data_IF_246183782642
#
_entry.id   IF_246183782642
#
_cell.length_a   1.000
_cell.length_b   1.000
_cell.length_c   1.000
_cell.angle_alpha   90.00
_cell.angle_beta   90.00
_cell.angle_gamma   90.00
#
_symmetry.space_group_name_H-M   'P 1'
#
loop_
_entity.id
_entity.type
_entity.pdbx_description
1 polymer ?
#
# COMPACT_ATOMS: atom_id res chain seq x y z
N UNK A 1 4.73 -11.16 -15.93
CA UNK A 1 5.88 -11.61 -15.29
C UNK A 1 7.22 -11.11 -15.34
N UNK A 2 7.54 -10.72 -17.34
CA UNK A 2 8.47 -9.25 -17.04
C UNK A 2 8.79 -8.30 -16.35
N UNK A 3 7.37 -7.98 -16.65
CA UNK A 3 7.54 -6.99 -14.85
C UNK A 3 8.33 -7.30 -13.55
N UNK A 4 7.66 -8.09 -13.10
CA UNK A 4 8.20 -8.85 -12.05
C UNK A 4 9.62 -8.98 -11.87
N UNK A 5 9.68 -9.63 -12.71
CA UNK A 5 11.29 -9.94 -13.07
C UNK A 5 12.38 -8.76 -13.40
N UNK A 6 11.66 -7.68 -13.61
CA UNK A 6 12.44 -6.57 -13.70
C UNK A 6 12.43 -5.96 -12.68
N UNK A 7 11.69 -5.77 -12.05
CA UNK A 7 11.66 -5.28 -10.54
C UNK A 7 12.31 -6.09 -9.61
N UNK A 8 12.52 -7.50 -9.55
CA UNK A 8 13.16 -8.70 -8.50
C UNK A 8 14.72 -8.57 -9.51
N UNK A 9 15.17 -7.63 -10.29
CA UNK A 9 16.30 -7.96 -11.04
C UNK A 9 16.73 -6.40 -10.30
N UNK A 10 16.13 -5.21 -10.40
CA UNK A 10 16.98 -4.00 -9.87
C UNK A 10 17.17 -4.22 -8.49
N UNK A 11 18.47 -3.06 -8.57
CA UNK A 11 19.34 -2.68 -7.30
C UNK A 11 18.30 -1.86 -6.14
N UNK A 12 18.57 -2.19 -4.92
CA UNK A 12 17.50 -2.30 -4.23
C UNK A 12 18.32 -2.05 -2.79
N UNK A 13 19.22 -0.84 -2.56
CA UNK A 13 20.44 -0.61 -1.94
C UNK A 13 19.82 0.26 -0.53
N UNK A 14 18.43 0.73 -1.00
CA UNK A 14 17.66 1.59 0.49
C UNK A 14 16.91 1.03 0.85
N UNK A 15 17.34 0.83 2.67
CA UNK A 15 16.84 0.44 3.41
C UNK A 15 15.96 1.08 4.64
N UNK A 16 15.34 1.15 5.28
CA UNK A 16 15.05 1.79 6.43
C UNK A 16 15.17 0.71 7.81
N UNK A 17 16.27 1.17 8.84
CA UNK A 17 16.67 0.49 9.47
C UNK A 17 16.91 -1.63 8.80
N UNK A 18 17.62 -1.68 7.56
CA UNK A 18 17.66 -2.99 7.50
C UNK A 18 16.28 -3.64 6.30
N UNK A 19 14.97 -2.97 6.57
CA UNK A 19 13.45 -3.04 6.05
C UNK A 19 13.82 -2.72 5.17
N UNK A 20 13.24 -3.37 3.71
CA UNK A 20 12.32 -2.61 2.67
C UNK A 20 10.76 -1.87 3.32
N UNK A 21 10.85 -0.85 2.77
CA UNK A 21 9.66 -0.38 2.98
C UNK A 21 8.46 -0.49 2.06
N UNK A 22 7.81 -0.99 2.06
CA UNK A 22 6.73 -1.70 0.96
C UNK A 22 5.05 -1.02 1.21
N UNK A 23 4.65 0.13 0.45
CA UNK A 23 2.85 0.82 0.55
C UNK A 23 2.59 0.04 -0.38
N UNK A 24 1.23 -0.28 -0.07
CA UNK A 24 0.37 -0.94 -0.65
C UNK A 24 -0.97 0.05 -1.39
N UNK A 25 -1.37 0.20 -2.30
CA UNK A 25 -2.25 1.35 -2.27
C UNK A 25 -2.67 0.69 -3.64
N UNK A 26 -4.40 1.47 -4.21
CA UNK A 26 -5.24 1.42 -5.37
C UNK A 26 -5.06 2.48 -6.17
N UNK A 27 -5.09 1.76 -6.96
CA UNK A 27 -5.48 3.01 -8.57
C UNK A 27 -6.74 2.79 -9.60
N UNK A 28 -7.38 3.58 -9.33
CA UNK A 28 -8.94 3.45 -10.64
C UNK A 28 -8.56 4.28 -11.56
N UNK A 29 -9.38 3.21 -12.44
CA UNK A 29 -9.13 4.11 -14.65
C UNK A 29 -10.05 4.11 -15.13
N UNK A 30 -10.52 4.46 -16.29
CA UNK A 30 -11.44 4.23 -16.88
C UNK A 30 -11.14 3.47 -17.91
N UNK A 31 -11.63 2.33 -18.83
CA UNK A 31 -11.18 1.64 -19.90
C UNK A 31 -11.89 2.23 -21.05
N UNK A 32 -11.78 1.83 -22.51
CA UNK A 32 -12.24 2.40 -23.58
C UNK A 32 -13.38 2.10 -23.79
N UNK A 33 -14.50 2.72 -24.15
CA UNK A 33 -16.13 2.50 -24.27
C UNK A 33 -16.35 1.92 -25.51
N UNK A 34 -15.84 0.71 -25.47
CA UNK A 34 -16.04 -0.48 -26.73
C UNK A 34 -17.68 -1.28 -26.23
N UNK A 35 -18.30 -1.60 -27.14
CA UNK A 35 -19.61 -2.03 -26.98
C UNK A 35 -19.62 -3.67 -25.90
N UNK A 36 -18.69 -4.33 -25.78
CA UNK A 36 -17.81 -5.17 -25.39
C UNK A 36 -17.89 -5.03 -23.98
N UNK A 37 -16.65 -4.42 -23.81
CA UNK A 37 -16.42 -3.96 -22.29
C UNK A 37 -17.62 -3.09 -21.67
N UNK A 38 -18.02 -2.14 -21.73
CA UNK A 38 -19.81 -1.77 -21.40
C UNK A 38 -20.55 -2.94 -21.10
N UNK A 39 -20.82 -3.86 -22.51
CA UNK A 39 -21.43 -4.84 -21.85
C UNK A 39 -20.88 -6.02 -20.38
N UNK A 40 -20.02 -6.17 -20.47
CA UNK A 40 -19.66 -7.01 -19.42
C UNK A 40 -19.20 -6.10 -18.15
N UNK A 41 -18.47 -4.67 -18.02
CA UNK A 41 -18.31 -4.20 -17.10
C UNK A 41 -18.94 -3.06 -16.27
N UNK A 42 -20.70 -2.85 -17.44
CA UNK A 42 -21.18 -1.91 -16.54
C UNK A 42 -22.13 -2.49 -16.18
N UNK A 43 -22.36 -3.07 -15.10
CA UNK A 43 -23.24 -3.97 -14.81
C UNK A 43 -24.44 -2.93 -14.17
N UNK A 44 -24.94 -1.36 -14.20
CA UNK A 44 -25.99 -0.89 -14.24
C UNK A 44 -26.51 0.52 -15.15
N UNK A 45 -27.63 0.43 -15.78
CA UNK A 45 -27.31 1.60 -16.48
C UNK A 45 -26.92 3.33 -15.69
N UNK A 46 -26.85 3.28 -14.90
CA UNK A 46 -25.93 4.12 -13.86
C UNK A 46 -24.56 4.28 -14.32
N UNK A 47 -23.97 3.13 -14.40
CA UNK A 47 -22.63 3.27 -15.21
C UNK A 47 -22.25 3.68 -16.31
N UNK A 48 -22.12 5.10 -16.65
CA UNK A 48 -21.31 5.74 -17.57
C UNK A 48 -20.14 4.83 -18.16
N UNK A 49 -19.18 4.49 -18.22
CA UNK A 49 -17.71 4.09 -18.54
C UNK A 49 -17.43 2.96 -17.80
N UNK A 50 -16.72 2.03 -18.33
CA UNK A 50 -16.23 0.65 -17.89
C UNK A 50 -15.21 0.91 -17.14
N UNK A 51 -14.37 0.15 -16.00
CA UNK A 51 -13.41 0.79 -15.38
C UNK A 51 -12.71 -0.09 -14.71
N UNK A 52 -11.26 0.02 -14.62
CA UNK A 52 -10.49 -0.94 -14.02
C UNK A 52 -10.40 -0.72 -12.15
N UNK A 53 -10.12 -1.70 -11.44
CA UNK A 53 -8.97 -1.45 -10.30
C UNK A 53 -8.21 -2.07 -10.28
N UNK A 54 -6.61 -1.11 -9.81
CA UNK A 54 -5.30 -2.26 -10.18
C UNK A 54 -4.60 -1.72 -8.48
N UNK A 55 -4.82 -2.83 -7.66
CA UNK A 55 -3.69 -2.58 -6.46
C UNK A 55 -2.24 -2.75 -7.10
N UNK A 56 -1.45 -2.21 -6.54
CA UNK A 56 0.08 -2.49 -6.45
C UNK A 56 0.68 -2.18 -5.09
N UNK A 57 2.22 -2.78 -4.86
CA UNK A 57 2.94 -2.82 -4.25
C UNK A 57 4.04 -1.98 -4.30
N UNK A 58 4.81 -1.05 -3.62
CA UNK A 58 5.69 -0.59 -4.29
C UNK A 58 7.00 0.01 -3.04
N UNK A 59 7.94 -0.18 -3.50
CA UNK A 59 9.07 0.08 -2.57
C UNK A 59 9.26 1.24 -2.52
N UNK A 60 9.13 2.35 -1.78
CA UNK A 60 8.94 3.36 -1.61
C UNK A 60 10.02 4.11 -1.61
N UNK A 61 11.64 3.15 -1.00
CA UNK A 61 13.02 3.92 -0.83
C UNK A 61 13.44 3.57 -2.04
N UNK A 62 13.31 2.68 -2.82
CA UNK A 62 14.02 2.46 -4.40
C UNK A 62 12.96 2.85 -5.30
N UNK A 63 11.92 3.36 -5.10
CA UNK A 63 10.95 4.06 -5.58
C UNK A 63 10.49 3.10 -7.14
N UNK A 64 10.39 1.94 -6.53
CA UNK A 64 9.89 0.72 -7.77
C UNK A 64 8.76 0.12 -7.92
N UNK A 65 7.79 -0.12 -8.61
CA UNK A 65 6.30 -1.09 -8.34
C UNK A 65 6.95 -2.25 -8.26
N UNK A 66 6.49 -3.41 -7.37
CA UNK A 66 7.16 -4.60 -7.19
C UNK A 66 6.30 -5.84 -7.72
N UNK A 67 4.79 -5.53 -7.09
CA UNK A 67 3.75 -6.12 -7.62
C UNK A 67 2.65 -5.66 -8.06
N UNK A 68 1.16 -5.97 -8.83
CA UNK A 68 0.25 -5.31 -9.09
C UNK A 68 -0.56 -6.04 -9.84
N UNK A 69 -1.61 -5.79 -9.34
CA UNK A 69 -3.03 -6.88 -9.68
C UNK A 69 -3.65 -5.90 -10.70
N UNK A 70 -4.82 -6.19 -11.49
CA UNK A 70 -5.34 -5.07 -12.22
C UNK A 70 -6.20 -6.21 -12.53
N UNK A 71 -7.45 -5.58 -12.59
CA UNK A 71 -9.25 -6.20 -12.33
C UNK A 71 -9.79 -5.19 -13.22
N UNK A 72 -10.92 -6.01 -14.13
CA UNK A 72 -11.58 -5.03 -15.07
C UNK A 72 -12.65 -4.89 -14.04
N UNK A 73 -13.52 -3.70 -14.04
CA UNK A 73 -14.41 -3.38 -13.11
C UNK A 73 -14.01 -2.87 -11.84
N UNK A 74 -15.02 -3.48 -10.70
CA UNK A 74 -14.52 -2.95 -9.60
C UNK A 74 -14.08 -3.66 -8.55
N UNK A 75 -13.53 -4.21 -7.49
CA UNK A 75 -12.43 -4.71 -7.20
C UNK A 75 -12.50 -4.58 -5.56
N UNK A 76 -13.16 -5.66 -4.94
CA UNK A 76 -11.95 -5.39 -3.35
C UNK A 76 -10.65 -5.53 -3.16
N UNK A 77 -10.15 -4.22 -2.88
CA UNK A 77 -8.60 -3.57 -2.82
C UNK A 77 -8.05 -4.64 -1.63
N UNK A 78 -8.67 -4.88 -0.69
CA UNK A 78 -8.02 -5.69 0.68
C UNK A 78 -8.10 -7.30 0.05
N UNK A 79 -9.18 -8.15 -0.63
CA UNK A 79 -8.50 -9.24 -1.43
C UNK A 79 -7.64 -8.97 -2.56
N UNK A 80 -7.41 -8.17 -3.22
CA UNK A 80 -6.20 -8.30 -4.11
C UNK A 80 -4.89 -7.73 -3.09
N UNK A 81 -4.67 -7.16 -2.20
CA UNK A 81 -3.61 -6.76 -1.30
C UNK A 81 -3.12 -8.50 -0.76
N UNK A 82 -3.90 -9.27 -0.36
CA UNK A 82 -4.12 -10.34 0.44
C UNK A 82 -3.19 -11.15 -0.28
N UNK A 83 -3.85 -11.08 -2.10
CA UNK A 83 -3.16 -11.94 -2.82
C UNK A 83 -2.06 -11.39 -3.58
N UNK A 84 -1.47 -10.32 -3.12
CA UNK A 84 -0.37 -10.47 -3.72
C UNK A 84 0.86 -10.19 -2.30
N UNK A 85 0.29 -9.77 -1.05
CA UNK A 85 1.06 -10.80 0.73
C UNK A 85 1.60 -12.02 0.25
N UNK A 86 0.82 -12.94 -0.28
CA UNK A 86 0.43 -14.31 -0.55
C UNK A 86 1.69 -14.72 -1.55
N UNK A 87 2.15 -13.80 -2.76
CA UNK A 87 2.66 -13.63 -4.13
C UNK A 87 4.03 -13.49 -3.39
N UNK A 88 4.35 -12.17 -2.99
CA UNK A 88 5.57 -11.64 -2.09
C UNK A 88 6.17 -12.53 -1.66
N UNK A 89 5.34 -12.83 -0.38
CA UNK A 89 5.92 -13.72 0.21
C UNK A 89 6.59 -15.15 0.61
N UNK A 90 5.86 -15.56 -1.06
CA UNK A 90 6.42 -16.90 -1.53
C UNK A 90 7.33 -16.77 -2.78
N UNK A 91 7.72 -15.86 -3.02
CA UNK A 91 8.43 -14.91 -4.05
C UNK A 91 10.01 -15.20 -3.83
N UNK A 92 10.82 -15.65 -4.19
CA UNK A 92 12.25 -16.41 -4.17
C UNK A 92 13.31 -15.34 -4.05
N UNK A 93 12.65 -14.17 -4.32
CA UNK A 93 13.53 -12.92 -4.27
C UNK A 93 13.11 -11.36 -3.59
N UNK A 94 11.90 -12.15 -3.18
CA UNK A 94 11.64 -11.58 -1.79
C UNK A 94 11.46 -11.83 -0.43
N UNK A 95 11.17 -13.12 -0.80
CA UNK A 95 10.91 -14.06 0.54
C UNK A 95 11.18 -13.86 2.01
N UNK A 96 12.97 -13.75 1.90
CA UNK A 96 14.15 -13.82 2.65
C UNK A 96 14.57 -12.26 2.93
N UNK A 97 13.81 -11.58 2.65
CA UNK A 97 13.94 -10.10 2.75
C UNK A 97 13.44 -9.43 3.92
N UNK A 98 13.97 -8.92 4.81
CA UNK A 98 12.99 -7.97 5.74
C UNK A 98 12.39 -6.99 4.97
N UNK A 99 11.04 -7.06 5.74
CA UNK A 99 10.00 -6.23 5.05
C UNK A 99 9.02 -5.18 6.15
N UNK A 100 8.91 -3.92 5.61
CA UNK A 100 7.73 -3.43 6.56
C UNK A 100 6.29 -3.00 5.18
N UNK A 101 5.47 -3.60 5.74
CA UNK A 101 4.53 -3.08 4.44
C UNK A 101 3.37 -2.08 5.10
N UNK A 102 3.02 -1.24 4.47
CA UNK A 102 2.35 -0.01 4.89
C UNK A 102 1.23 0.09 4.07
N UNK A 103 0.01 0.34 4.99
CA UNK A 103 -1.16 0.54 4.57
C UNK A 103 -2.13 1.69 4.96
N UNK A 104 -3.03 2.09 3.97
CA UNK A 104 -3.22 3.13 4.58
C UNK A 104 -5.05 2.84 5.13
N UNK A 105 -6.07 3.77 5.29
CA UNK A 105 -6.92 3.41 6.43
C UNK A 105 -7.84 2.77 5.60
N UNK A 106 -8.32 2.93 4.08
CA UNK A 106 -9.01 1.42 3.80
C UNK A 106 -8.69 -0.10 3.43
N UNK A 107 -7.82 -0.29 4.16
CA UNK A 107 -7.19 -1.49 3.61
C UNK A 107 -7.38 -2.27 5.41
N UNK A 108 -7.05 -2.03 6.03
CA UNK A 108 -6.92 -2.27 7.47
C UNK A 108 -8.64 -3.33 7.80
N UNK A 109 -7.75 -5.04 8.12
CA UNK A 109 -9.17 -5.71 8.33
C UNK A 109 -7.99 -6.99 9.09
N UNK A 110 -9.30 -7.52 9.86
CA UNK A 110 -8.67 -8.43 10.63
C UNK A 110 -8.06 -9.95 10.13
N UNK A 111 -8.52 -9.94 8.71
CA UNK A 111 -7.88 -11.27 7.62
C UNK A 111 -6.89 -10.27 7.00
N UNK A 112 -6.34 -9.17 7.13
CA UNK A 112 -5.21 -9.17 6.33
C UNK A 112 -4.01 -9.03 7.08
N UNK A 113 -4.72 -8.42 8.63
CA UNK A 113 -3.74 -8.97 9.59
C UNK A 113 -3.03 -9.91 9.64
N UNK A 114 -4.19 -10.90 9.92
CA UNK A 114 -4.00 -12.75 10.25
C UNK A 114 -2.96 -13.10 8.87
N UNK A 115 -3.29 -12.98 7.81
CA UNK A 115 -2.21 -13.32 6.71
C UNK A 115 -1.05 -12.61 7.05
N UNK A 116 -0.83 -11.43 7.38
CA UNK A 116 0.66 -10.55 7.60
C UNK A 116 1.11 -11.42 8.55
N UNK A 117 1.15 -11.64 9.83
CA UNK A 117 1.21 -12.66 10.53
C UNK A 117 1.04 -13.74 10.48
N UNK A 118 1.20 -14.39 9.53
CA UNK A 118 1.28 -15.92 9.07
C UNK A 118 2.19 -15.61 8.00
N UNK A 119 2.43 -15.43 7.39
CA UNK A 119 3.69 -15.24 6.47
C UNK A 119 4.69 -14.31 7.38
N UNK A 120 4.68 -14.17 8.43
CA UNK A 120 5.57 -13.13 9.78
C UNK A 120 6.06 -12.29 8.91
N UNK A 121 5.03 -10.98 8.27
CA UNK A 121 5.54 -10.12 7.89
C UNK A 121 5.38 -8.75 8.83
N UNK A 122 5.90 -7.91 8.76
CA UNK A 122 5.66 -6.40 9.31
C UNK A 122 5.01 -5.77 8.92
N UNK A 123 4.19 -5.02 9.78
CA UNK A 123 3.39 -3.67 9.19
C UNK A 123 2.90 -2.70 9.80
N UNK A 124 2.73 -1.96 9.52
CA UNK A 124 2.00 -0.09 9.43
C UNK A 124 0.78 0.02 8.82
N UNK A 125 -0.40 0.50 9.64
CA UNK A 125 -1.76 0.50 9.57
C UNK A 125 -1.95 1.92 9.84
N UNK A 126 -2.74 2.60 9.31
CA UNK A 126 -3.70 3.76 9.60
C UNK A 126 -5.03 3.24 9.36
N UNK A 127 -5.60 3.47 10.42
CA UNK A 127 -7.36 2.28 11.15
C UNK A 127 -8.03 3.63 11.33
N UNK A 128 -9.49 3.35 10.99
CA UNK A 128 -10.02 4.26 10.90
C UNK A 128 -11.36 4.05 12.53
N UNK A 129 -11.82 5.06 13.04
CA UNK A 129 -12.56 5.23 14.16
C UNK A 129 -13.33 4.11 14.18
N UNK A 130 -13.72 2.98 13.19
CA UNK A 130 -14.89 2.01 13.58
C UNK A 130 -13.74 0.61 13.69
N UNK A 131 -12.75 0.54 13.35
CA UNK A 131 -11.74 -0.85 13.25
C UNK A 131 -11.86 -1.73 14.11
N UNK A 132 -11.73 -1.61 15.55
CA UNK A 132 -12.04 -2.63 16.64
C UNK A 132 -11.84 -1.66 17.92
N UNK A 133 -13.12 -2.49 18.56
CA UNK A 133 -13.36 -1.97 19.70
C UNK A 133 -11.81 -1.79 20.82
N UNK A 134 -11.48 -2.33 20.90
CA UNK A 134 -9.99 -2.42 21.82
C UNK A 134 -9.24 -1.88 21.03
N UNK A 135 -9.03 -0.87 19.69
CA UNK A 135 -8.35 0.21 19.23
C UNK A 135 -9.20 1.55 19.44
N UNK A 136 -10.61 1.26 19.32
CA UNK A 136 -10.97 2.50 19.94
C UNK A 136 -11.02 2.85 21.36
N UNK A 137 -11.16 1.87 22.28
CA UNK A 137 -10.93 2.06 23.60
C UNK A 137 -9.36 2.34 23.86
N UNK A 138 -8.36 2.42 23.11
CA UNK A 138 -6.90 3.00 22.79
C UNK A 138 -6.96 3.92 22.55
N UNK A 139 -8.03 4.63 21.49
CA UNK A 139 -8.20 5.93 20.97
C UNK A 139 -9.02 7.17 22.21
N UNK A 140 -9.94 6.52 22.87
CA UNK A 140 -10.34 7.18 24.32
C UNK A 140 -9.62 7.56 25.54
N UNK A 141 -8.76 6.67 25.22
CA UNK A 141 -7.25 6.51 26.56
C UNK A 141 -6.63 7.66 26.17
N UNK A 142 -5.52 7.87 27.32
CA UNK A 142 -4.71 8.78 27.27
C UNK A 142 -3.00 8.06 27.08
N UNK A 143 -3.42 7.18 26.61
CA UNK A 143 -1.93 6.39 25.88
C UNK A 143 -1.65 6.83 24.51
N UNK A 144 -0.24 7.16 24.34
CA UNK A 144 0.03 7.20 23.18
C UNK A 144 0.77 6.20 22.11
N UNK A 145 1.05 5.29 23.18
CA UNK A 145 1.89 3.75 22.42
C UNK A 145 1.88 2.87 23.30
N UNK A 146 0.90 1.86 23.12
CA UNK A 146 0.65 0.92 23.78
C UNK A 146 0.33 -0.73 22.87
N UNK A 147 1.06 -1.35 23.78
CA UNK A 147 0.41 -2.72 23.10
C UNK A 147 -0.74 -3.19 23.74
N UNK A 148 -1.86 -3.86 22.54
CA UNK A 148 -3.06 -4.15 23.02
C UNK A 148 -3.58 -5.61 22.87
N UNK A 149 -4.43 -6.80 23.09
CA UNK A 149 -4.30 -7.78 23.29
C UNK A 149 -5.68 -7.74 22.19
N UNK A 150 -6.00 -8.66 21.38
CA UNK A 150 -6.71 -8.84 20.36
C UNK A 150 -6.81 -10.33 20.47
N UNK A 151 -8.60 -11.12 20.82
CA UNK A 151 -8.64 -12.20 20.55
C UNK A 151 -9.66 -12.30 19.78
N UNK A 152 -9.77 -13.39 18.67
CA UNK A 152 -10.72 -14.06 17.79
C UNK A 152 -11.65 -14.80 18.89
N UNK A 153 -13.16 -14.40 18.38
CA UNK A 153 -14.43 -15.12 18.95
C UNK A 153 -14.28 -16.11 17.43
N UNK A 154 -15.18 -17.16 17.54
CA UNK A 154 -15.60 -17.96 16.02
C UNK A 154 -16.79 -17.01 15.45
N UNK A 155 -17.47 -16.08 16.20
CA UNK A 155 -18.67 -15.47 15.90
C UNK A 155 -17.63 -13.99 15.22
N UNK A 156 -16.82 -13.64 15.47
CA UNK A 156 -16.01 -12.45 15.16
C UNK A 156 -15.48 -12.92 13.64
N UNK A 157 -14.75 -14.11 14.00
CA UNK A 157 -13.46 -14.92 12.35
C UNK A 157 -15.45 -14.88 11.53
N UNK A 158 -16.02 -15.18 11.63
CA UNK A 158 -17.38 -15.47 10.45
C UNK A 158 -17.75 -13.91 10.04
N UNK A 159 -18.04 -12.94 11.23
CA UNK A 159 -18.52 -11.86 10.23
C UNK A 159 -17.46 -11.00 9.54
N UNK A 160 -15.94 -11.32 10.11
CA UNK A 160 -15.15 -11.02 8.99
C UNK A 160 -14.55 -11.55 7.89
N UNK A 161 -14.70 -12.65 7.65
CA UNK A 161 -14.51 -13.59 6.67
C UNK A 161 -12.99 -13.98 6.61
N UNK A 162 -12.63 -14.37 8.07
CA UNK A 162 -11.38 -15.11 9.04
C UNK A 162 -11.40 -16.15 9.12
N UNK A 163 -10.36 -16.84 8.52
CA UNK A 163 -10.48 -18.51 8.27
C UNK A 163 -10.35 -19.06 9.69
N UNK A 164 -11.03 -19.86 10.04
CA UNK A 164 -11.05 -20.43 11.91
C UNK A 164 -9.77 -21.08 12.51
N UNK A 165 -8.63 -21.35 10.63
CA UNK A 165 -7.82 -22.04 10.97
C UNK A 165 -6.44 -21.18 11.02
N UNK A 166 -6.56 -20.00 11.07
CA UNK A 166 -5.51 -19.09 11.40
C UNK A 166 -5.34 -18.63 12.95
N UNK A 167 -4.31 -18.13 12.53
CA UNK A 167 -3.86 -17.02 14.34
C UNK A 167 -4.86 -16.31 14.87
N UNK A 168 -5.43 -17.01 16.36
CA UNK A 168 -7.14 -16.71 16.73
C UNK A 168 -6.46 -16.00 17.69
N UNK A 169 -5.51 -15.34 18.20
CA UNK A 169 -5.32 -14.35 19.31
C UNK A 169 -3.84 -13.79 18.50
N UNK A 170 -3.50 -12.22 18.47
CA UNK A 170 -2.33 -11.98 18.63
C UNK A 170 -2.37 -10.19 19.22
N UNK A 171 -1.28 -9.74 19.36
CA UNK A 171 -0.72 -8.30 20.19
C UNK A 171 -0.43 -7.43 19.29
N UNK A 172 -1.02 -6.15 19.40
CA UNK A 172 -0.88 -5.25 18.29
C UNK A 172 -0.98 -3.84 18.82
N UNK A 173 0.22 -3.49 18.62
CA UNK A 173 0.77 -1.96 19.24
C UNK A 173 0.08 -0.83 18.57
N UNK A 174 -0.62 0.05 19.29
CA UNK A 174 -1.35 1.21 18.89
C UNK A 174 -0.27 2.17 19.24
N UNK A 175 -0.47 3.19 18.34
CA UNK A 175 0.67 4.34 18.23
C UNK A 175 -0.40 5.28 18.01
N UNK A 176 -0.20 7.00 18.87
CA UNK A 176 -1.00 7.88 18.09
C UNK A 176 0.00 8.65 17.44
N UNK A 177 -0.15 9.60 16.64
CA UNK A 177 0.29 10.32 16.03
C UNK A 177 -0.34 11.62 15.70
N UNK A 178 0.05 12.72 15.94
CA UNK A 178 -0.63 13.89 15.79
C UNK A 178 -0.33 14.48 14.04
N UNK A 179 -1.48 14.92 13.58
CA UNK A 179 -1.10 15.40 12.35
C UNK A 179 -0.69 16.66 12.60
N UNK A 180 -0.55 17.68 11.04
CA UNK A 180 -0.19 19.09 10.74
C UNK A 180 -1.68 20.10 11.00
N UNK A 181 -2.47 19.23 11.01
CA UNK A 181 -4.29 19.35 11.26
C UNK A 181 -4.64 19.70 13.43
N UNK A 182 -4.05 19.08 13.36
CA UNK A 182 -3.49 18.97 15.25
C UNK A 182 -4.54 17.75 15.24
N UNK A 183 -5.21 17.14 14.51
CA UNK A 183 -6.13 15.60 14.75
C UNK A 183 -5.33 14.75 14.92
N UNK A 184 -5.46 13.57 15.88
CA UNK A 184 -4.94 12.63 16.03
C UNK A 184 -5.13 11.30 15.52
N UNK A 185 -4.28 10.73 14.83
CA UNK A 185 -4.33 9.59 14.02
C UNK A 185 -4.12 8.70 14.65
N UNK A 186 -4.37 7.17 14.42
CA UNK A 186 -3.68 5.74 15.24
C UNK A 186 -3.54 4.92 14.17
N UNK A 187 -2.04 5.03 14.34
CA UNK A 187 -1.31 3.78 13.43
C UNK A 187 -1.39 2.29 14.39
N UNK A 188 -1.56 1.08 13.54
CA UNK A 188 -1.23 0.10 14.26
C UNK A 188 -0.28 -0.73 13.94
N UNK A 189 0.39 -1.74 14.31
CA UNK A 189 1.67 -2.05 13.89
C UNK A 189 2.09 -3.56 14.67
N UNK A 190 2.88 -4.33 14.26
CA UNK A 190 3.45 -5.31 14.69
C UNK A 190 4.93 -5.58 15.78
N UNK A 191 5.80 -3.90 14.26
CA UNK A 191 6.66 -3.72 15.27
C UNK A 191 7.32 -3.23 16.70
N UNK A 192 8.09 -4.00 17.03
CA UNK A 192 8.38 -3.77 18.77
C UNK A 192 9.04 -2.11 19.20
N UNK A 193 8.71 -1.80 20.31
CA UNK A 193 9.10 -0.43 20.58
C UNK A 193 10.45 0.13 20.68
N UNK A 194 11.32 -1.13 20.78
CA UNK A 194 12.84 -1.06 21.67
C UNK A 194 13.33 -0.85 19.83
N UNK A 195 13.38 -1.40 18.74
CA UNK A 195 13.76 -1.55 17.28
C UNK A 195 13.05 -0.47 17.08
N UNK A 196 12.26 -0.53 16.79
CA UNK A 196 11.11 0.83 16.23
C UNK A 196 10.24 2.38 17.25
N UNK A 197 11.14 3.10 17.85
CA UNK A 197 10.19 3.96 18.61
C UNK A 197 8.99 4.54 17.69
N UNK A 198 8.34 5.30 18.75
CA UNK A 198 7.18 6.56 18.14
C UNK A 198 7.40 6.76 17.00
N UNK A 199 8.70 7.65 16.87
CA UNK A 199 9.63 8.60 15.64
C UNK A 199 9.33 7.98 14.58
N UNK A 200 10.00 6.21 14.60
CA UNK A 200 10.21 5.68 13.37
C UNK A 200 8.72 5.05 12.90
N UNK A 201 7.89 4.94 13.79
CA UNK A 201 6.78 4.67 13.22
C UNK A 201 6.14 5.92 12.31
N UNK A 202 6.11 6.37 13.19
CA UNK A 202 5.50 8.05 12.13
C UNK A 202 5.97 8.25 10.94
N UNK A 203 7.76 8.12 11.38
CA UNK A 203 8.14 8.20 9.48
C UNK A 203 8.05 7.52 8.78
N UNK A 204 8.15 6.34 9.10
CA UNK A 204 7.62 4.44 8.44
C UNK A 204 6.27 5.53 7.30
N UNK A 205 4.90 5.98 8.27
CA UNK A 205 4.03 5.96 7.69
C UNK A 205 3.51 7.04 6.52
N UNK A 206 4.78 8.13 7.16
CA UNK A 206 4.72 9.86 6.45
C UNK A 206 5.33 9.47 4.89
N UNK A 207 6.43 8.17 4.89
CA UNK A 207 7.03 7.65 3.40
C UNK A 207 5.84 7.03 2.62
N UNK A 208 4.89 6.43 3.27
CA UNK A 208 3.79 5.88 2.60
C UNK A 208 3.49 6.90 1.20
N UNK A 209 3.71 7.96 1.58
CA UNK A 209 3.06 9.19 0.23
C UNK A 209 3.77 9.12 -0.82
N UNK A 210 4.53 7.94 -0.86
CA UNK A 210 5.66 7.86 -2.25
C UNK A 210 5.13 7.08 -3.30
N UNK A 211 4.52 6.20 -2.69
CA UNK A 211 3.66 5.26 -3.93
C UNK A 211 2.54 6.57 -4.69
N UNK A 212 1.78 7.27 -3.81
CA UNK A 212 0.95 8.38 -4.38
C UNK A 212 1.80 9.03 -5.62
N UNK A 213 2.81 9.64 -5.49
CA UNK A 213 3.70 10.15 -6.39
C UNK A 213 4.26 9.38 -7.50
N UNK A 214 4.33 7.89 -7.03
CA UNK A 214 4.56 7.04 -8.32
C UNK A 214 3.58 6.78 -9.26
N UNK A 215 2.16 6.82 -8.52
CA UNK A 215 1.25 7.01 -9.10
C UNK A 215 0.63 8.01 -10.47
N UNK A 216 1.02 9.22 -9.70
CA UNK A 216 1.25 10.39 -10.22
C UNK A 216 1.83 10.43 -10.99
N UNK A 217 2.90 9.88 -11.54
CA UNK A 217 4.04 9.85 -12.60
C UNK A 217 3.55 8.79 -13.26
N UNK A 218 2.90 7.49 -13.15
CA UNK A 218 2.28 6.86 -14.14
C UNK A 218 0.81 7.54 -14.87
N UNK A 219 0.25 8.36 -14.26
CA UNK A 219 -0.82 8.91 -14.80
C UNK A 219 -0.73 10.31 -15.93
N UNK A 220 1.16 10.86 -15.45
CA UNK A 220 0.62 12.28 -16.13
C UNK A 220 2.56 12.09 -17.14
N UNK A 221 3.37 10.80 -16.61
CA UNK A 221 4.51 10.93 -17.58
C UNK A 221 4.43 9.82 -18.47
N UNK A 222 3.75 8.61 -18.12
CA UNK A 222 3.72 7.47 -18.99
C UNK A 222 2.15 7.60 -19.39
N UNK A 223 1.70 8.00 -18.94
CA UNK A 223 -0.05 7.76 -19.49
C UNK A 223 -0.89 6.77 -19.19
N UNK A 224 -0.85 5.96 -17.86
CA UNK A 224 -1.24 4.52 -18.13
C UNK A 224 -2.91 4.77 -17.97
N UNK A 225 -3.80 5.71 -18.39
CA UNK A 225 -5.01 5.38 -18.65
C UNK A 225 -5.40 5.81 -20.05
N UNK A 226 -3.67 6.17 -20.83
CA UNK A 226 -4.52 6.31 -22.53
C UNK A 226 -4.30 4.97 -22.81
N UNK A 227 -5.20 4.02 -22.90
CA UNK A 227 -5.35 2.34 -23.61
C UNK A 227 -4.96 2.96 -24.91
N UNK A 228 -4.43 1.72 -25.21
CA UNK A 228 -4.02 1.89 -27.18
C UNK A 228 -4.98 0.83 -27.46
N UNK A 229 -4.98 -0.30 -27.00
CA UNK A 229 -5.49 -1.93 -26.49
C UNK A 229 -7.18 -1.89 -26.43
N UNK A 230 -8.12 -1.97 -27.29
CA UNK A 230 -9.36 -2.40 -26.68
C UNK A 230 -10.14 -3.77 -26.36
N UNK A 231 -8.83 -4.66 -26.53
CA UNK A 231 -9.09 -6.11 -25.65
C UNK A 231 -8.55 -6.35 -24.17
N UNK A 232 -9.37 -7.37 -23.59
CA UNK A 232 -9.30 -7.42 -21.96
C UNK A 232 -7.65 -8.01 -22.10
N UNK A 233 -7.28 -8.41 -22.73
CA UNK A 233 -5.43 -9.16 -22.84
C UNK A 233 -5.22 -7.78 -23.24
N UNK A 234 -5.08 -6.97 -23.93
CA UNK A 234 -3.99 -5.68 -24.62
C UNK A 234 -4.05 -4.67 -23.25
N UNK A 235 -5.16 -4.03 -23.16
CA UNK A 235 -5.57 -3.70 -21.80
C UNK A 235 -4.71 -3.88 -20.68
N UNK A 236 -4.52 -4.77 -20.04
CA UNK A 236 -3.97 -5.52 -19.14
C UNK A 236 -2.34 -5.20 -19.38
N UNK A 237 -1.90 -6.02 -20.65
CA UNK A 237 -0.75 -5.52 -20.87
C UNK A 237 -0.15 -4.22 -21.25
N UNK A 238 -1.31 -3.09 -21.66
CA UNK A 238 -0.77 -1.55 -21.71
C UNK A 238 -0.22 -1.52 -20.39
N UNK A 239 -1.53 -1.76 -19.36
CA UNK A 239 -1.13 -1.40 -17.97
C UNK A 239 0.15 -2.10 -17.33
N UNK A 240 0.51 -3.23 -17.64
CA UNK A 240 1.85 -3.18 -16.79
C UNK A 240 2.84 -2.91 -17.90
N UNK A 241 3.19 -2.58 -19.42
CA UNK A 241 3.87 -2.06 -20.24
C UNK A 241 4.03 -0.84 -19.33
N UNK A 242 2.98 0.04 -18.83
CA UNK A 242 3.33 1.50 -18.12
C UNK A 242 4.20 1.00 -17.13
N UNK A 243 3.85 0.53 -15.97
CA UNK A 243 4.45 -0.08 -14.93
C UNK A 243 6.47 -0.62 -15.11
N UNK A 244 6.24 -1.31 -15.93
CA UNK A 244 7.26 -1.72 -17.03
C UNK A 244 8.47 -0.37 -17.27
N UNK A 245 8.04 0.52 -18.11
CA UNK A 245 8.67 1.67 -18.63
C UNK A 245 8.75 2.67 -17.22
N UNK A 246 7.83 2.75 -16.10
CA UNK A 246 8.24 3.09 -15.28
C UNK A 246 9.62 2.93 -14.00
N UNK A 247 9.38 1.58 -14.00
CA UNK A 247 10.42 0.91 -13.40
C UNK A 247 12.10 0.86 -14.12
N UNK A 248 11.96 0.70 -15.09
CA UNK A 248 13.14 0.88 -16.16
C UNK A 248 13.77 2.53 -16.00
N UNK A 249 12.69 3.43 -16.31
CA UNK A 249 12.99 4.71 -15.94
C UNK A 249 13.78 5.11 -14.63
N UNK A 250 12.89 4.75 -13.75
CA UNK A 250 13.59 4.83 -12.57
C UNK A 250 15.03 4.16 -12.17
N UNK A 251 15.37 3.10 -12.79
CA UNK A 251 16.95 2.68 -12.76
C UNK A 251 17.65 3.44 -13.32
N UNK A 252 16.88 3.40 -14.86
CA UNK A 252 18.07 4.68 -15.42
C UNK A 252 18.28 5.49 -14.64
N UNK A 253 17.71 6.58 -14.35
CA UNK A 253 17.54 8.06 -13.64
C UNK A 253 18.79 7.79 -12.38
N UNK A 254 18.47 6.10 -11.43
CA UNK A 254 19.20 6.53 -10.68
C UNK A 254 20.64 5.79 -10.96
N UNK A 255 20.97 5.00 -12.08
CA UNK A 255 22.01 4.80 -12.14
C UNK A 255 22.89 5.90 -12.56
N UNK A 256 22.37 6.93 -13.75
CA UNK A 256 23.08 7.78 -14.24
C UNK A 256 23.39 9.17 -13.47
N UNK A 257 22.45 9.21 -12.41
CA UNK A 257 22.26 10.48 -11.50
C UNK A 257 22.54 9.73 -9.87
N UNK A 258 23.21 9.36 -9.25
CA UNK A 258 23.13 8.62 -8.27
C UNK A 258 23.41 9.77 -7.13
N UNK A 259 24.08 10.88 -7.46
CA UNK A 259 24.26 11.93 -6.48
C UNK A 259 23.14 13.39 -6.48
N UNK A 260 22.45 13.43 -7.55
CA UNK A 260 21.33 14.70 -7.55
C UNK A 260 20.93 14.41 -6.22
N UNK A 261 20.65 15.22 -5.22
CA UNK A 261 19.50 15.89 -4.64
C UNK A 261 18.26 15.85 -4.80
N UNK A 262 17.29 14.68 -4.41
CA UNK A 262 16.05 15.52 -5.55
C UNK A 262 15.68 16.87 -4.66
N UNK A 263 14.96 17.55 -5.28
CA UNK A 263 14.30 18.53 -5.09
C UNK A 263 13.14 18.40 -3.81
N UNK A 264 13.36 18.23 -2.67
CA UNK A 264 12.18 18.35 -1.98
C UNK A 264 11.05 19.18 -2.59
N UNK A 265 10.07 18.08 -2.64
CA UNK A 265 8.74 18.67 -3.43
C UNK A 265 8.31 20.45 -2.47
N UNK A 266 8.20 21.20 -2.96
CA UNK A 266 7.92 22.88 -2.17
C UNK A 266 6.73 22.54 -2.00
N UNK A 267 5.92 21.89 -1.77
CA UNK A 267 4.25 21.63 -1.77
C UNK A 267 4.77 20.95 0.26
N UNK A 268 5.14 20.86 0.58
CA UNK A 268 5.58 21.13 1.90
C UNK A 268 5.63 21.81 3.10
N UNK A 269 6.70 23.24 1.82
CA UNK A 269 7.22 24.19 2.56
C UNK A 269 6.62 25.50 3.27
N UNK A 270 4.81 24.99 2.91
CA UNK A 270 4.02 26.75 3.46
C UNK A 270 4.01 26.98 4.82
N UNK A 271 3.95 25.89 5.85
CA UNK A 271 3.81 25.47 7.53
C UNK A 271 4.24 26.15 8.73
N UNK A 272 6.14 26.35 8.18
CA UNK A 272 7.07 26.65 9.00
C UNK A 272 7.71 27.49 9.14
N UNK A 273 7.83 28.65 8.64
CA UNK A 273 7.82 29.99 9.05
C UNK A 273 6.78 31.33 8.88
N UNK A 274 6.14 31.00 10.16
CA UNK A 274 5.80 32.46 10.59
C UNK A 274 6.18 32.38 12.20
N UNK A 275 6.94 34.02 12.10
CA UNK A 275 7.53 33.83 13.36
C UNK A 275 6.79 34.19 14.64
N UNK A 276 7.12 34.23 15.58
CA UNK A 276 6.04 34.42 16.85
C UNK A 276 5.88 35.77 16.69
N UNK A 277 4.30 36.74 17.02
CA UNK A 277 4.29 37.80 17.79
C UNK A 277 4.06 37.80 19.44
#
# INVERSE_FOLDING_TARGET
>A
ELFEQTAASAPKDKRFHGYHLYAVDGMKGELPKTPELSAKYCETEKCKTPVFHAVSTFDILNEMFIRSKFHFGIADERELAGKMIDAVAQDVYYKDEPQIWIFDRGFPSLSLIQKLLEHRLYFVMRVSSSFLKEVNAFRKSKYVDRVIHIEYSECRATQNHVHSEGISQFDLRCVRVKLPSGEDEILVTNLDRKDFPKRDIKEIYRLRWGIETGFNYLKNAVFVEEFVSKTENGLAQDYFVSLLIYNFATCICGSMYPNIPKKENTSTRSIEELPPD
#
